data_IF_005576720272
#
_entry.id   IF_005576720272
#
_cell.length_a   1.000
_cell.length_b   1.000
_cell.length_c   1.000
_cell.angle_alpha   90.00
_cell.angle_beta   90.00
_cell.angle_gamma   90.00
#
_symmetry.space_group_name_H-M   'P 1'
#
loop_
_entity.id
_entity.type
_entity.pdbx_description
1 polymer ?
#
# COMPACT_ATOMS: atom_id res chain seq x y z
N UNK A 1 -35.80 -36.47 -42.96
CA UNK A 1 -35.83 -37.68 -42.01
C UNK A 1 -34.06 -37.52 -42.14
N UNK A 2 -33.41 -36.39 -41.73
CA UNK A 2 -32.97 -36.07 -39.93
C UNK A 2 -32.17 -37.57 -39.78
N UNK A 3 -30.21 -37.42 -39.06
CA UNK A 3 -30.20 -36.32 -38.72
C UNK A 3 -28.45 -36.66 -38.47
N UNK A 4 -27.33 -35.89 -38.64
CA UNK A 4 -25.82 -35.76 -37.71
C UNK A 4 -25.71 -37.17 -36.70
N UNK A 5 -24.47 -37.41 -37.04
CA UNK A 5 -22.78 -36.51 -37.11
C UNK A 5 -23.62 -36.13 -35.38
N UNK A 6 -22.41 -36.91 -34.40
CA UNK A 6 -21.06 -35.89 -33.81
C UNK A 6 -21.03 -37.00 -32.96
N UNK A 7 -19.56 -37.27 -32.97
CA UNK A 7 -18.68 -38.11 -31.95
C UNK A 7 -17.41 -37.90 -32.42
N UNK A 8 -16.91 -36.56 -31.95
CA UNK A 8 -15.42 -36.29 -31.87
C UNK A 8 -15.32 -35.52 -31.20
N UNK A 9 -14.11 -35.34 -30.09
CA UNK A 9 -13.78 -34.77 -29.36
C UNK A 9 -14.82 -34.54 -27.92
N UNK A 10 -14.21 -35.90 -27.01
CA UNK A 10 -14.29 -35.56 -25.77
C UNK A 10 -12.60 -36.46 -25.91
N UNK A 11 -11.56 -35.56 -26.12
CA UNK A 11 -10.11 -35.39 -25.49
C UNK A 11 -10.15 -35.18 -24.11
N UNK A 12 -9.69 -36.26 -23.48
CA UNK A 12 -9.56 -36.21 -21.75
C UNK A 12 -8.81 -34.95 -21.53
N UNK A 13 -8.93 -33.57 -21.00
CA UNK A 13 -7.99 -32.66 -21.35
C UNK A 13 -7.20 -32.63 -19.70
N UNK A 14 -5.75 -33.01 -19.99
CA UNK A 14 -5.08 -33.04 -19.37
C UNK A 14 -4.63 -31.77 -17.93
N UNK A 15 -5.51 -31.83 -16.73
CA UNK A 15 -4.97 -31.17 -15.72
C UNK A 15 -3.93 -30.35 -16.18
N UNK A 16 -2.69 -30.82 -16.06
CA UNK A 16 -1.48 -30.43 -16.66
C UNK A 16 -1.52 -28.90 -17.61
N UNK A 17 -2.21 -29.30 -18.54
CA UNK A 17 -1.88 -28.23 -19.42
C UNK A 17 -2.95 -27.38 -19.38
N UNK A 18 -3.90 -27.14 -18.81
CA UNK A 18 -4.72 -26.20 -18.36
C UNK A 18 -4.29 -25.13 -17.42
N UNK A 19 -3.11 -25.61 -16.07
CA UNK A 19 -2.57 -24.74 -15.48
C UNK A 19 -1.80 -24.09 -16.32
N UNK A 20 -0.97 -24.61 -17.51
CA UNK A 20 0.33 -23.41 -17.86
C UNK A 20 -0.45 -22.40 -18.79
N UNK A 21 -1.74 -22.94 -19.42
CA UNK A 21 -2.31 -22.17 -20.10
C UNK A 21 -2.66 -21.07 -19.78
N UNK A 22 -3.43 -21.29 -18.17
CA UNK A 22 -4.22 -20.34 -17.24
C UNK A 22 -2.85 -19.07 -17.40
N UNK A 23 -2.06 -19.47 -16.45
CA UNK A 23 -1.05 -18.83 -15.92
C UNK A 23 -0.09 -17.91 -17.38
N UNK A 24 -0.64 -18.48 -18.57
CA UNK A 24 0.58 -17.80 -19.45
C UNK A 24 -0.86 -16.73 -19.87
N UNK A 25 -1.87 -17.08 -20.16
CA UNK A 25 -3.38 -16.06 -19.92
C UNK A 25 -3.55 -14.82 -18.63
N UNK A 26 -2.94 -15.42 -17.47
CA UNK A 26 -3.22 -14.22 -16.75
C UNK A 26 -1.94 -13.35 -16.69
N UNK A 27 -1.05 -14.28 -17.42
CA UNK A 27 0.42 -12.70 -17.31
C UNK A 27 0.29 -12.14 -18.66
N UNK A 28 -0.44 -12.29 -19.81
CA UNK A 28 -0.81 -11.90 -20.68
C UNK A 28 -2.01 -10.32 -19.96
N UNK A 29 -2.92 -10.95 -19.54
CA UNK A 29 -3.74 -9.92 -19.01
C UNK A 29 -3.36 -9.00 -17.79
N UNK A 30 -1.85 -9.18 -17.10
CA UNK A 30 -1.50 -8.58 -16.03
C UNK A 30 -0.77 -7.52 -16.94
N UNK A 31 0.06 -8.09 -18.03
CA UNK A 31 0.72 -7.30 -19.45
C UNK A 31 0.27 -5.92 -19.87
N UNK A 32 -1.68 -6.25 -20.58
CA UNK A 32 -2.35 -5.60 -20.08
C UNK A 32 -2.27 -3.95 -19.63
N UNK A 33 -2.18 -4.93 -18.26
CA UNK A 33 -2.91 -4.11 -17.08
C UNK A 33 -2.06 -3.63 -16.68
N UNK A 34 -0.27 -3.56 -16.68
CA UNK A 34 0.58 -2.81 -16.71
C UNK A 34 0.88 -2.11 -18.28
N UNK A 35 0.30 -2.20 -18.71
CA UNK A 35 0.65 -1.03 -20.05
C UNK A 35 -1.13 0.04 -20.23
N UNK A 36 -1.58 0.07 -18.82
CA UNK A 36 -2.93 1.03 -18.81
C UNK A 36 -3.47 0.59 -19.68
N UNK A 37 -3.87 -0.56 -19.86
CA UNK A 37 -5.19 -1.68 -20.76
C UNK A 37 -5.63 -2.39 -19.83
N UNK A 38 -6.66 -1.82 -19.10
CA UNK A 38 -7.44 -2.53 -17.35
C UNK A 38 -8.57 -3.23 -18.11
N UNK A 39 -9.46 -2.12 -18.80
CA UNK A 39 -10.71 -2.78 -19.61
C UNK A 39 -10.58 -3.84 -20.58
N UNK A 40 -9.35 -3.91 -21.12
CA UNK A 40 -9.00 -5.32 -22.40
C UNK A 40 -8.57 -6.38 -21.01
N UNK A 41 -7.83 -6.03 -20.49
CA UNK A 41 -7.20 -6.98 -19.03
C UNK A 41 -8.68 -7.62 -17.82
N UNK A 42 -9.01 -7.08 -17.80
CA UNK A 42 -10.80 -7.31 -16.63
C UNK A 42 -11.24 -8.34 -17.75
N UNK A 43 -11.71 -7.87 -19.21
CA UNK A 43 -12.69 -8.28 -20.10
C UNK A 43 -11.79 -9.75 -20.49
N UNK A 44 -10.57 -9.97 -20.79
CA UNK A 44 -9.87 -11.28 -20.74
C UNK A 44 -9.44 -12.49 -20.07
N UNK A 45 -9.94 -11.98 -18.61
CA UNK A 45 -9.84 -12.80 -17.57
C UNK A 45 -11.76 -13.01 -17.26
N UNK A 46 -12.44 -12.25 -17.03
CA UNK A 46 -13.39 -12.62 -16.65
C UNK A 46 -14.31 -13.79 -17.35
N UNK A 47 -14.31 -14.34 -18.23
CA UNK A 47 -14.82 -15.75 -18.94
C UNK A 47 -14.33 -16.74 -17.83
N UNK A 48 -13.16 -17.16 -17.39
CA UNK A 48 -12.85 -17.92 -16.80
C UNK A 48 -12.95 -17.75 -15.38
N UNK A 49 -13.28 -16.99 -15.05
CA UNK A 49 -13.36 -16.49 -13.41
C UNK A 49 -14.14 -17.91 -12.32
N UNK A 50 -14.47 -18.63 -12.95
CA UNK A 50 -15.60 -19.71 -12.32
C UNK A 50 -14.47 -21.08 -12.18
N UNK A 51 -13.92 -21.49 -13.26
CA UNK A 51 -12.97 -22.49 -13.65
C UNK A 51 -11.52 -22.66 -13.87
N UNK A 52 -10.83 -21.62 -13.66
CA UNK A 52 -9.54 -21.14 -13.26
C UNK A 52 -8.98 -20.15 -12.01
N UNK A 53 -8.07 -21.04 -11.32
CA UNK A 53 -7.70 -20.44 -9.36
C UNK A 53 -7.03 -19.46 -10.27
N UNK A 54 -6.52 -19.12 -11.42
CA UNK A 54 -5.63 -17.92 -11.48
C UNK A 54 -6.37 -16.68 -12.04
N UNK A 55 -7.16 -17.31 -13.37
CA UNK A 55 -8.11 -16.24 -13.09
C UNK A 55 -9.16 -15.03 -12.56
N UNK A 56 -9.30 -16.16 -11.67
CA UNK A 56 -10.14 -15.86 -10.48
C UNK A 56 -9.78 -14.67 -9.32
N UNK A 57 -8.25 -15.36 -9.55
CA UNK A 57 -7.38 -14.18 -7.99
C UNK A 57 -7.22 -13.24 -8.42
N UNK A 58 -6.63 -12.83 -10.05
CA UNK A 58 -6.00 -12.43 -11.17
C UNK A 58 -7.35 -11.09 -11.30
N UNK A 59 -8.54 -11.24 -11.65
CA UNK A 59 -9.64 -10.44 -11.91
C UNK A 59 -10.15 -9.88 -10.41
N UNK A 60 -10.20 -10.54 -9.14
CA UNK A 60 -10.65 -10.02 -7.87
C UNK A 60 -9.53 -9.36 -7.87
N UNK A 61 -7.95 -9.46 -7.57
CA UNK A 61 -6.77 -8.95 -7.63
C UNK A 61 -7.21 -7.29 -8.08
N UNK A 62 -7.66 -7.19 -9.03
CA UNK A 62 -7.57 -6.10 -10.52
C UNK A 62 -8.47 -5.00 -9.28
N UNK A 63 -9.57 -5.83 -9.33
CA UNK A 63 -10.87 -5.26 -8.59
C UNK A 63 -10.65 -4.50 -7.08
N UNK A 64 -9.87 -5.52 -6.54
CA UNK A 64 -9.79 -4.79 -5.10
C UNK A 64 -8.85 -3.64 -5.34
N UNK A 65 -7.83 -3.53 -6.37
CA UNK A 65 -6.43 -2.49 -6.29
C UNK A 65 -7.50 -1.23 -6.70
N UNK A 66 -8.72 -1.41 -7.44
CA UNK A 66 -9.47 -0.35 -7.77
C UNK A 66 -10.15 0.21 -6.66
N UNK A 67 -10.86 -0.94 -5.80
CA UNK A 67 -12.05 -0.49 -4.74
C UNK A 67 -10.94 -0.03 -3.58
N UNK A 68 -9.64 -0.59 -3.49
CA UNK A 68 -8.47 0.31 -2.30
C UNK A 68 -8.22 1.81 -3.00
N UNK A 69 -8.46 1.94 -4.12
CA UNK A 69 -7.48 3.21 -4.84
C UNK A 69 -8.79 4.15 -4.46
N UNK A 70 -10.51 3.73 -4.74
CA UNK A 70 -11.30 4.39 -4.68
C UNK A 70 -11.71 5.08 -3.53
N UNK A 71 -11.69 3.61 -2.65
CA UNK A 71 -12.63 3.97 -1.09
C UNK A 71 -14.15 3.81 -1.27
N UNK A 72 -14.84 3.25 -3.06
CA UNK A 72 -15.78 3.80 -2.76
C UNK A 72 -16.50 2.83 -2.01
N UNK A 73 -17.95 2.48 -1.21
CA UNK A 73 -18.28 1.25 -0.85
C UNK A 73 -19.02 0.41 -1.68
N UNK A 74 -19.09 0.77 -2.40
CA UNK A 74 -19.81 -0.41 -3.95
C UNK A 74 -18.57 -1.29 -4.85
N UNK A 75 -17.39 -0.25 -4.90
CA UNK A 75 -16.43 -0.92 -5.64
C UNK A 75 -15.96 -1.84 -4.19
N UNK A 76 -15.90 -1.92 -2.71
CA UNK A 76 -15.46 -2.18 -1.98
C UNK A 76 -15.82 -3.59 -1.70
N UNK A 77 -17.58 -3.50 -1.91
CA UNK A 77 -18.49 -4.75 -1.74
C UNK A 77 -18.20 -5.66 -2.65
N UNK A 78 -18.29 -4.94 -4.15
CA UNK A 78 -17.78 -5.51 -5.36
C UNK A 78 -16.45 -6.10 -5.36
N UNK A 79 -15.55 -5.73 -5.05
CA UNK A 79 -14.39 -6.45 -4.79
C UNK A 79 -14.62 -7.84 -3.37
N UNK A 80 -14.74 -7.10 -2.39
CA UNK A 80 -14.99 -8.04 -1.25
C UNK A 80 -15.77 -9.36 -1.94
N UNK A 81 -17.04 -9.22 -2.75
CA UNK A 81 -17.88 -10.55 -2.72
C UNK A 81 -17.29 -11.49 -4.92
N UNK A 82 -16.48 -10.58 -5.18
CA UNK A 82 -15.66 -11.27 -6.15
C UNK A 82 -13.96 -11.89 -5.77
N UNK A 83 -13.77 -11.36 -4.25
CA UNK A 83 -12.94 -12.13 -3.64
C UNK A 83 -13.23 -13.56 -3.28
N UNK A 84 -14.76 -13.27 -2.31
CA UNK A 84 -14.95 -14.63 -1.79
C UNK A 84 -15.21 -15.39 -3.02
N UNK A 85 -16.11 -15.25 -4.24
CA UNK A 85 -16.06 -16.18 -5.02
C UNK A 85 -14.37 -16.69 -5.56
N UNK A 86 -13.59 -16.06 -5.44
CA UNK A 86 -11.97 -16.31 -6.24
C UNK A 86 -12.10 -17.28 -5.09
N UNK A 87 -11.90 -17.65 -3.83
CA UNK A 87 -11.29 -17.98 -3.04
C UNK A 87 -12.26 -18.97 -2.57
N UNK A 88 -13.53 -19.24 -3.59
CA UNK A 88 -13.98 -20.70 -3.50
C UNK A 88 -13.83 -21.18 -4.59
N UNK A 89 -13.60 -20.80 -5.66
CA UNK A 89 -13.09 -21.23 -7.11
C UNK A 89 -11.59 -21.87 -6.60
N UNK A 90 -11.00 -21.43 -5.68
CA UNK A 90 -9.52 -21.81 -5.18
C UNK A 90 -9.83 -22.47 -4.55
N UNK A 91 -10.45 -22.68 -3.61
CA UNK A 91 -11.10 -24.23 -2.72
C UNK A 91 -11.51 -25.27 -3.59
N UNK A 92 -11.68 -25.24 -4.56
CA UNK A 92 -12.36 -26.18 -4.91
C UNK A 92 -11.39 -27.22 -5.43
N UNK A 93 -9.90 -26.64 -5.96
CA UNK A 93 -8.85 -27.54 -6.89
C UNK A 93 -7.45 -27.41 -5.58
N UNK A 94 -7.88 -27.21 -4.31
CA UNK A 94 -7.01 -27.66 -3.18
C UNK A 94 -7.22 -29.14 -2.81
N UNK A 95 -6.15 -29.57 -2.14
CA UNK A 95 -6.35 -30.88 -1.18
C UNK A 95 -7.41 -31.01 -0.21
N UNK A 96 -8.13 -31.69 -0.43
CA UNK A 96 -9.61 -32.34 -0.16
C UNK A 96 -8.67 -33.33 1.17
N UNK A 97 -9.07 -32.27 2.06
CA UNK A 97 -8.47 -33.09 3.66
C UNK A 97 -9.45 -33.62 4.45
N UNK A 98 -9.87 -34.75 4.17
CA UNK A 98 -10.83 -35.87 4.69
C UNK A 98 -10.66 -35.48 6.51
N UNK A 99 -11.71 -35.21 7.29
CA UNK A 99 -11.51 -35.79 8.69
C UNK A 99 -10.94 -36.32 9.27
N UNK A 100 -11.03 -37.78 9.16
CA UNK A 100 -9.88 -38.60 9.31
C UNK A 100 -8.34 -38.43 8.75
N UNK A 101 -7.91 -37.67 7.45
CA UNK A 101 -6.79 -37.32 7.91
C UNK A 101 -6.30 -36.01 8.45
N UNK A 102 -7.15 -35.20 9.30
CA UNK A 102 -6.83 -34.15 9.99
C UNK A 102 -6.62 -34.90 11.80
N UNK A 103 -6.77 -35.83 11.56
CA UNK A 103 -6.41 -36.87 12.66
C UNK A 103 -5.31 -37.39 12.80
N UNK A 104 -5.14 -38.13 11.42
CA UNK A 104 -3.58 -38.24 11.23
C UNK A 104 -2.64 -37.42 11.05
N UNK A 105 -3.00 -36.36 10.53
CA UNK A 105 -1.74 -35.63 10.83
C UNK A 105 -1.10 -34.88 12.01
N UNK A 106 -2.00 -34.88 12.95
CA UNK A 106 -1.82 -34.85 14.31
C UNK A 106 -0.74 -36.01 15.15
N UNK A 107 -0.98 -36.91 14.35
CA UNK A 107 -0.09 -37.92 15.46
C UNK A 107 1.15 -38.72 14.39
N UNK A 108 1.33 -38.38 13.04
CA UNK A 108 2.18 -38.43 12.25
C UNK A 108 2.41 -37.18 11.46
N UNK A 109 3.42 -36.65 11.88
CA UNK A 109 3.96 -35.57 10.69
C UNK A 109 4.38 -35.89 9.46
N UNK A 110 3.50 -37.01 8.51
CA UNK A 110 4.30 -37.85 7.61
C UNK A 110 2.96 -37.50 6.06
N UNK A 111 2.23 -36.75 6.29
CA UNK A 111 1.22 -36.31 4.89
C UNK A 111 1.83 -35.33 4.27
N UNK A 112 3.17 -34.76 4.16
CA UNK A 112 3.53 -33.49 3.33
C UNK A 112 3.92 -34.34 1.59
N UNK A 113 4.00 -36.30 1.78
CA UNK A 113 3.93 -36.32 0.79
C UNK A 113 2.77 -36.84 0.06
N UNK A 114 2.99 -36.03 -1.48
CA UNK A 114 1.87 -35.63 -2.21
C UNK A 114 1.00 -34.90 -2.42
N UNK A 115 1.36 -33.35 -3.09
CA UNK A 115 0.37 -32.92 -3.55
C UNK A 115 0.70 -32.68 -4.82
N UNK A 116 -0.27 -32.37 -5.79
CA UNK A 116 -0.21 -32.51 -7.09
C UNK A 116 0.20 -30.95 -7.69
N UNK A 117 0.74 -30.24 -8.64
CA UNK A 117 1.23 -29.25 -8.91
C UNK A 117 0.01 -28.35 -8.89
N UNK A 118 -1.39 -28.56 -9.61
CA UNK A 118 -2.07 -27.96 -9.18
C UNK A 118 -2.47 -27.43 -7.51
N UNK A 119 -2.44 -28.31 -6.64
CA UNK A 119 -2.95 -28.75 -5.52
C UNK A 119 -2.09 -27.28 -4.93
N UNK A 120 -1.15 -27.40 -5.08
CA UNK A 120 -0.34 -26.25 -4.65
C UNK A 120 0.13 -25.32 -5.09
N UNK A 121 -0.45 -25.13 -6.20
CA UNK A 121 -0.62 -23.61 -6.42
C UNK A 121 -2.00 -23.10 -6.45
N UNK A 122 -2.89 -24.02 -5.53
CA UNK A 122 -4.52 -23.37 -5.21
C UNK A 122 -4.26 -23.52 -3.94
N UNK A 123 -3.28 -23.80 -3.10
CA UNK A 123 -2.60 -23.40 -1.65
C UNK A 123 -2.16 -22.08 -1.40
N UNK A 124 -1.16 -21.43 -2.52
CA UNK A 124 -0.89 -19.90 -2.80
C UNK A 124 -2.10 -19.30 -2.94
N UNK A 125 -2.53 -19.43 -4.26
CA UNK A 125 -3.82 -18.87 -4.85
C UNK A 125 -4.48 -18.35 -3.56
N UNK A 126 -5.32 -19.55 -2.84
CA UNK A 126 -6.42 -19.59 -1.86
C UNK A 126 -5.38 -18.89 -0.70
N UNK A 127 -3.92 -18.64 0.03
CA UNK A 127 -3.58 -17.83 1.41
C UNK A 127 -3.34 -16.19 0.53
N UNK A 128 -3.57 -16.05 -0.81
CA UNK A 128 -3.70 -14.77 -1.29
C UNK A 128 -4.83 -13.87 -1.18
N UNK A 129 -5.92 -14.85 -1.47
CA UNK A 129 -7.25 -14.61 -1.17
C UNK A 129 -7.53 -13.97 0.17
N UNK A 130 -7.06 -14.94 1.00
CA UNK A 130 -7.23 -14.96 2.41
C UNK A 130 -6.58 -13.47 3.11
N UNK A 131 -5.36 -13.13 2.82
CA UNK A 131 -4.72 -11.67 2.72
C UNK A 131 -5.80 -10.41 1.99
N UNK A 132 -6.08 -10.73 1.27
CA UNK A 132 -7.09 -9.71 0.14
C UNK A 132 -8.20 -9.29 1.00
N UNK A 133 -9.10 -10.58 1.53
CA UNK A 133 -10.02 -10.12 2.00
C UNK A 133 -9.63 -9.64 3.85
N UNK A 134 -8.54 -9.86 4.07
CA UNK A 134 -8.18 -9.14 5.37
C UNK A 134 -8.06 -7.87 4.84
N UNK A 135 -7.59 -7.23 4.20
CA UNK A 135 -7.45 -6.11 3.94
C UNK A 135 -8.76 -5.67 3.85
N UNK A 136 -9.45 -6.08 3.19
CA UNK A 136 -10.98 -5.40 2.88
C UNK A 136 -11.81 -5.88 3.92
N UNK A 137 -11.79 -6.90 4.85
CA UNK A 137 -12.21 -6.25 5.94
C UNK A 137 -12.26 -5.30 6.67
N UNK A 138 -10.93 -5.16 7.09
CA UNK A 138 -10.16 -3.75 7.90
C UNK A 138 -10.51 -2.53 7.75
N UNK A 139 -11.19 -2.37 6.01
CA UNK A 139 -11.54 -1.22 5.21
C UNK A 139 -12.99 -0.98 5.13
N UNK A 140 -14.28 -2.17 5.87
CA UNK A 140 -15.38 -2.12 5.40
C UNK A 140 -16.04 -2.38 6.93
N UNK A 141 -15.69 -2.27 7.65
CA UNK A 141 -15.85 -2.27 9.76
C UNK A 141 -15.31 -1.92 10.75
N UNK A 142 -15.21 -0.75 11.45
CA UNK A 142 -14.27 -1.03 12.71
C UNK A 142 -14.84 -1.68 13.61
N UNK A 143 -15.36 -2.60 13.29
CA UNK A 143 -16.17 -3.41 14.60
C UNK A 143 -14.98 -4.43 14.96
N UNK A 144 -14.39 -4.80 16.76
CA UNK A 144 -13.86 -5.87 16.33
C UNK A 144 -13.54 -6.87 16.27
N UNK A 145 -15.40 -7.48 16.14
CA UNK A 145 -15.55 -8.91 15.07
C UNK A 145 -15.45 -8.85 13.79
N UNK A 146 -15.08 -8.15 13.53
CA UNK A 146 -14.60 -7.69 11.74
C UNK A 146 -12.71 -7.84 11.63
N UNK A 147 -12.25 -7.30 13.27
CA UNK A 147 -10.48 -7.18 13.05
C UNK A 147 -10.27 -8.63 13.36
N UNK A 148 -10.93 -9.30 14.54
CA UNK A 148 -10.40 -10.40 14.75
C UNK A 148 -10.61 -11.85 13.53
N UNK A 149 -11.85 -11.27 12.60
CA UNK A 149 -12.05 -12.23 11.69
C UNK A 149 -11.07 -12.13 10.96
N UNK A 150 -10.68 -10.80 10.13
CA UNK A 150 -9.54 -10.45 9.60
C UNK A 150 -7.95 -10.38 10.11
N UNK A 151 -7.52 -10.87 11.68
CA UNK A 151 -6.59 -11.41 12.09
C UNK A 151 -6.44 -13.20 11.58
N UNK A 152 -7.37 -13.53 11.98
CA UNK A 152 -7.74 -15.29 11.76
C UNK A 152 -6.83 -15.63 10.47
N UNK A 153 -7.69 -14.54 9.10
CA UNK A 153 -7.53 -14.82 7.81
C UNK A 153 -5.98 -14.46 7.68
N UNK A 154 -5.34 -13.69 8.18
CA UNK A 154 -4.21 -13.43 8.09
C UNK A 154 -2.88 -14.47 8.34
N UNK A 155 -3.41 -14.88 9.70
CA UNK A 155 -2.96 -16.46 10.48
C UNK A 155 -2.95 -17.09 9.79
N UNK A 156 -4.09 -17.69 9.08
CA UNK A 156 -3.87 -19.05 8.46
C UNK A 156 -3.10 -18.71 7.09
N UNK A 157 -3.15 -17.69 6.49
CA UNK A 157 -2.49 -17.55 5.65
C UNK A 157 -1.06 -17.31 5.46
N UNK A 158 -0.46 -16.65 6.44
CA UNK A 158 1.16 -17.04 7.01
C UNK A 158 1.52 -18.50 7.37
N UNK A 159 0.16 -18.88 8.09
CA UNK A 159 0.44 -20.47 8.85
C UNK A 159 1.05 -21.19 7.06
N UNK A 160 -0.02 -20.99 6.31
CA UNK A 160 0.22 -21.58 4.56
C UNK A 160 1.41 -21.49 4.10
N UNK A 161 1.97 -20.29 3.81
CA UNK A 161 3.04 -19.98 3.76
C UNK A 161 4.47 -20.25 4.14
N UNK A 162 4.16 -20.91 5.22
CA UNK A 162 5.53 -21.34 6.17
C UNK A 162 5.38 -22.94 6.06
N UNK A 163 4.27 -23.28 5.67
CA UNK A 163 3.96 -24.64 5.12
C UNK A 163 5.06 -24.89 3.65
N UNK A 164 4.71 -24.11 2.87
CA UNK A 164 4.37 -24.19 1.41
C UNK A 164 6.40 -24.08 1.39
N UNK A 165 7.01 -23.00 2.13
CA UNK A 165 8.85 -23.04 1.93
C UNK A 165 9.07 -23.60 2.84
N UNK A 166 8.83 -24.57 3.54
CA UNK A 166 8.87 -25.65 4.43
C UNK A 166 9.41 -26.87 3.30
N UNK A 167 7.89 -27.17 2.73
CA UNK A 167 8.03 -27.80 1.30
C UNK A 167 8.82 -27.57 0.00
N UNK A 168 9.06 -26.47 -0.42
CA UNK A 168 10.42 -26.45 -1.20
C UNK A 168 11.56 -26.93 -0.77
N UNK A 169 11.83 -26.36 0.63
CA UNK A 169 13.28 -26.91 1.20
C UNK A 169 13.12 -28.54 1.51
N UNK A 170 11.85 -29.44 0.79
CA UNK A 170 12.18 -30.53 1.51
C UNK A 170 12.72 -31.79 0.46
N UNK A 171 14.09 -33.03 0.82
CA UNK A 171 14.59 -33.19 -0.55
C UNK A 171 13.45 -33.76 -1.65
N UNK A 172 12.11 -34.12 -0.92
CA UNK A 172 11.44 -34.83 -1.46
C UNK A 172 10.51 -34.47 -2.60
N UNK A 173 10.43 -33.08 -2.31
CA UNK A 173 9.89 -32.17 -3.07
C UNK A 173 10.45 -32.50 -4.72
N UNK A 174 9.24 -32.87 -5.92
CA UNK A 174 9.73 -33.28 -6.93
C UNK A 174 9.30 -31.64 -8.10
N UNK A 175 9.81 -31.10 -8.65
CA UNK A 175 9.75 -29.34 -9.08
C UNK A 175 8.72 -29.97 -10.54
N UNK A 176 7.45 -29.51 -10.49
CA UNK A 176 7.05 -29.48 -11.72
C UNK A 176 6.82 -28.58 -12.95
N UNK A 177 6.38 -28.26 -14.06
CA UNK A 177 6.86 -27.74 -15.24
C UNK A 177 6.58 -26.28 -14.58
N UNK A 178 5.79 -25.82 -14.13
CA UNK A 178 5.07 -24.49 -13.69
C UNK A 178 5.55 -24.16 -12.44
N UNK A 179 6.50 -24.57 -11.29
CA UNK A 179 7.55 -24.47 -10.48
C UNK A 179 7.73 -23.30 -9.95
N UNK A 180 8.46 -22.53 -11.13
CA UNK A 180 8.83 -21.40 -11.30
C UNK A 180 8.09 -20.42 -10.68
N UNK A 181 6.63 -20.58 -10.98
CA UNK A 181 5.87 -19.87 -10.42
C UNK A 181 5.02 -19.97 -9.51
N UNK A 182 5.26 -20.85 -8.67
CA UNK A 182 5.02 -21.24 -7.44
C UNK A 182 5.99 -21.04 -6.59
N UNK A 183 7.37 -21.30 -6.84
CA UNK A 183 8.57 -20.33 -5.93
C UNK A 183 8.16 -19.29 -5.84
N UNK A 184 8.19 -18.48 -6.98
CA UNK A 184 7.94 -16.44 -6.91
C UNK A 184 6.78 -15.94 -6.11
N UNK A 185 5.90 -17.45 -6.08
CA UNK A 185 4.63 -16.63 -5.01
C UNK A 185 4.78 -17.49 -3.71
N UNK A 186 5.86 -18.35 -3.35
CA UNK A 186 6.07 -18.39 -1.66
C UNK A 186 7.24 -17.27 -1.44
N UNK A 187 8.01 -16.94 -2.38
CA UNK A 187 8.58 -15.59 -2.16
C UNK A 187 8.05 -14.40 -2.00
N UNK A 188 7.10 -14.44 -2.74
CA UNK A 188 6.19 -13.46 -2.17
C UNK A 188 5.55 -13.33 -0.78
N UNK A 189 4.79 -13.85 -0.88
CA UNK A 189 4.39 -14.21 0.37
C UNK A 189 5.48 -14.38 1.87
N UNK A 190 6.04 -14.86 1.49
CA UNK A 190 7.43 -14.97 2.97
C UNK A 190 8.02 -13.96 3.16
N UNK A 191 8.60 -13.42 1.96
CA UNK A 191 9.61 -11.86 2.11
C UNK A 191 8.02 -11.33 2.73
N UNK A 192 7.10 -10.56 1.94
CA UNK A 192 6.13 -9.75 2.48
C UNK A 192 5.77 -10.11 4.02
N UNK A 193 5.55 -11.10 4.63
CA UNK A 193 5.04 -11.30 5.63
C UNK A 193 6.39 -10.72 6.75
N UNK A 194 7.54 -11.73 6.45
CA UNK A 194 8.48 -11.05 7.38
C UNK A 194 9.03 -9.62 7.27
N UNK A 195 9.13 -8.88 5.88
CA UNK A 195 9.21 -7.88 5.94
C UNK A 195 8.36 -6.74 7.19
N UNK A 196 6.90 -7.14 6.64
CA UNK A 196 5.74 -6.56 7.33
C UNK A 196 5.91 -6.19 9.08
N UNK A 197 6.16 -7.77 9.27
CA UNK A 197 6.00 -8.08 10.89
C UNK A 197 7.42 -7.71 11.27
N UNK A 198 8.70 -7.32 10.58
CA UNK A 198 9.88 -6.90 11.59
C UNK A 198 9.43 -4.73 11.23
N UNK A 199 8.16 -4.81 10.63
CA UNK A 199 8.48 -3.16 10.86
C UNK A 199 7.67 -2.76 12.15
N UNK A 200 6.81 -3.79 12.52
CA UNK A 200 5.58 -3.57 13.58
C UNK A 200 6.38 -2.90 14.89
N UNK A 201 6.38 -2.03 15.59
CA UNK A 201 7.16 -1.64 17.00
C UNK A 201 7.13 -3.14 18.18
N UNK A 202 7.92 -3.06 18.88
CA UNK A 202 8.81 -3.82 19.86
C UNK A 202 7.55 -4.35 20.45
N UNK A 203 6.62 -3.75 20.99
CA UNK A 203 5.66 -3.80 21.91
C UNK A 203 4.10 -5.10 21.18
N UNK A 204 4.20 -4.40 19.48
CA UNK A 204 3.61 -5.53 18.94
C UNK A 204 3.49 -6.59 18.39
N UNK A 205 5.16 -6.78 18.21
CA UNK A 205 5.58 -7.64 17.40
C UNK A 205 5.80 -9.03 18.68
N UNK A 206 5.94 -8.70 20.27
CA UNK A 206 6.17 -9.43 21.24
C UNK A 206 4.77 -10.36 21.37
N UNK A 207 3.42 -9.16 21.11
CA UNK A 207 1.78 -10.26 21.14
C UNK A 207 1.96 -10.94 20.09
N UNK A 208 2.22 -10.58 19.20
CA UNK A 208 2.44 -11.24 17.87
C UNK A 208 3.01 -12.14 17.98
N UNK A 209 4.23 -12.55 18.05
CA UNK A 209 5.26 -13.80 18.54
C UNK A 209 4.86 -14.84 19.09
N UNK A 210 4.19 -14.53 20.76
CA UNK A 210 3.11 -14.69 21.50
C UNK A 210 1.97 -16.22 20.29
N UNK A 211 1.69 -15.53 19.74
CA UNK A 211 0.53 -16.35 18.58
C UNK A 211 1.39 -16.82 17.70
N UNK A 212 2.71 -16.93 17.60
CA UNK A 212 3.26 -17.40 16.49
C UNK A 212 3.61 -16.90 14.93
N UNK A 213 3.56 -15.92 15.18
CA UNK A 213 3.89 -14.55 14.09
C UNK A 213 5.80 -14.69 14.31
N UNK A 214 6.08 -14.97 13.36
CA UNK A 214 8.09 -14.06 13.38
C UNK A 214 8.51 -13.25 12.32
N UNK A 215 8.95 -12.21 12.23
CA UNK A 215 9.19 -11.57 11.12
C UNK A 215 11.02 -11.14 11.57
N UNK A 216 11.73 -11.37 10.09
CA UNK A 216 12.76 -11.02 9.72
C UNK A 216 13.03 -10.08 8.72
N UNK A 217 13.49 -9.06 8.73
CA UNK A 217 13.51 -7.94 7.80
C UNK A 217 14.52 -8.42 6.82
N UNK A 218 15.80 -8.92 7.24
CA UNK A 218 17.18 -9.36 5.99
C UNK A 218 16.51 -10.20 5.05
N UNK A 219 15.98 -11.25 5.85
CA UNK A 219 15.34 -12.40 5.30
C UNK A 219 14.10 -12.30 4.40
N UNK A 220 13.21 -11.06 4.76
CA UNK A 220 12.26 -10.84 4.08
C UNK A 220 12.58 -10.09 2.79
N UNK A 221 13.50 -8.86 2.63
CA UNK A 221 14.11 -8.64 1.90
C UNK A 221 14.73 -9.70 0.48
N UNK A 222 15.44 -10.81 0.85
CA UNK A 222 16.17 -11.04 0.29
C UNK A 222 15.18 -12.20 -0.97
N UNK A 223 14.24 -12.58 0.11
CA UNK A 223 12.88 -13.57 -0.24
C UNK A 223 12.01 -12.49 -1.69
N UNK A 224 11.87 -11.32 -1.12
CA UNK A 224 11.69 -10.31 -2.37
C UNK A 224 11.94 -10.25 -3.24
N UNK A 225 13.79 -9.70 -3.24
CA UNK A 225 14.59 -10.04 -4.16
C UNK A 225 14.69 -11.02 -5.33
N UNK A 226 14.39 -12.25 -4.54
CA UNK A 226 14.69 -13.18 -5.01
C UNK A 226 13.68 -13.63 -6.30
N UNK A 227 12.21 -13.39 -5.74
CA UNK A 227 11.16 -13.14 -6.32
C UNK A 227 10.76 -11.89 -7.14
N UNK A 228 11.46 -11.10 -7.25
CA UNK A 228 11.51 -10.07 -8.21
C UNK A 228 12.74 -10.28 -9.57
N UNK A 229 13.60 -11.21 -9.14
CA UNK A 229 14.53 -10.97 -10.28
C UNK A 229 14.03 -12.68 -11.18
N UNK A 230 13.31 -13.71 -10.43
CA UNK A 230 12.45 -14.38 -11.46
C UNK A 230 11.58 -14.30 -12.19
N UNK A 231 11.71 -14.78 -13.47
CA UNK A 231 10.51 -14.81 -14.23
C UNK A 231 9.01 -15.64 -13.80
N UNK A 232 8.88 -14.89 -12.63
CA UNK A 232 7.82 -15.41 -11.82
C UNK A 232 5.70 -14.68 -12.68
N UNK A 233 4.87 -15.21 -12.16
CA UNK A 233 3.44 -14.60 -12.38
C UNK A 233 3.36 -13.57 -11.20
N UNK A 234 4.14 -13.46 -10.09
CA UNK A 234 4.93 -12.61 -9.38
C UNK A 234 5.39 -11.86 -8.52
N UNK A 235 6.55 -12.01 -9.90
CA UNK A 235 7.36 -11.13 -9.66
C UNK A 235 7.19 -9.31 -10.04
N UNK A 236 6.31 -8.87 -10.77
CA UNK A 236 5.78 -7.91 -10.55
C UNK A 236 5.41 -7.00 -9.12
N UNK A 237 4.74 -8.33 -8.50
CA UNK A 237 4.13 -7.66 -7.04
C UNK A 237 5.38 -7.57 -5.89
N UNK A 238 6.33 -8.76 -6.17
CA UNK A 238 7.58 -8.45 -5.19
C UNK A 238 8.57 -7.19 -6.00
N UNK A 239 8.37 -6.84 -6.96
CA UNK A 239 9.11 -5.29 -7.14
C UNK A 239 8.41 -4.26 -6.87
N UNK A 240 6.86 -4.39 -6.61
CA UNK A 240 6.19 -2.97 -6.07
C UNK A 240 6.46 -3.27 -5.02
N UNK A 241 6.71 -4.25 -3.98
CA UNK A 241 6.48 -4.33 -2.61
C UNK A 241 8.13 -3.79 -2.53
N UNK A 242 9.12 -4.11 -3.02
CA UNK A 242 10.28 -3.51 -2.95
C UNK A 242 10.26 -1.75 -2.96
N UNK A 243 9.60 -1.83 -3.87
CA UNK A 243 9.51 -0.09 -4.38
C UNK A 243 9.13 0.51 -3.33
N UNK A 244 7.50 0.35 -2.31
CA UNK A 244 7.26 0.85 -1.63
C UNK A 244 8.27 0.91 -0.35
N UNK A 245 8.98 -0.15 -0.09
CA UNK A 245 9.57 -0.79 0.96
C UNK A 245 10.56 0.67 1.43
N UNK A 246 11.36 0.78 -0.09
CA UNK A 246 12.20 1.35 -0.66
C UNK A 246 12.46 2.99 -0.51
N UNK A 247 11.09 3.13 -1.36
CA UNK A 247 10.58 4.79 -1.35
C UNK A 247 9.75 5.14 -0.47
N UNK A 248 8.53 4.67 0.10
CA UNK A 248 7.94 4.97 0.81
C UNK A 248 8.03 4.38 2.35
N UNK A 249 8.32 3.03 3.12
CA UNK A 249 8.01 2.69 4.34
C UNK A 249 9.59 3.06 4.92
N UNK A 250 10.30 3.27 4.47
CA UNK A 250 11.33 3.57 5.05
C UNK A 250 11.82 5.14 5.90
N UNK A 251 10.63 6.14 4.60
CA UNK A 251 10.84 7.08 5.40
C UNK A 251 9.64 7.26 6.54
N UNK A 252 8.28 7.07 6.12
CA UNK A 252 7.59 6.61 7.09
C UNK A 252 8.07 6.19 8.41
N UNK A 253 8.63 4.98 8.61
CA UNK A 253 9.35 5.06 10.17
C UNK A 253 10.24 5.61 10.70
N UNK A 254 10.80 6.89 10.01
CA UNK A 254 11.65 7.65 10.35
C UNK A 254 12.85 7.16 10.65
N UNK A 255 13.10 6.00 9.61
CA UNK A 255 14.64 5.32 9.85
C UNK A 255 15.50 6.06 8.34
N UNK A 256 15.22 6.89 8.00
CA UNK A 256 15.42 7.56 6.56
C UNK A 256 16.55 6.87 5.22
N UNK A 257 16.94 5.66 6.16
CA UNK A 257 18.07 4.66 5.52
C UNK A 257 17.18 3.68 4.06
N UNK A 258 16.09 4.39 3.06
CA UNK A 258 16.32 4.43 2.10
C UNK A 258 16.82 4.02 0.72
N UNK A 259 17.09 2.98 0.54
CA UNK A 259 17.73 2.61 -0.58
C UNK A 259 17.99 3.32 -1.97
N UNK A 260 17.94 4.28 -2.65
CA UNK A 260 17.14 5.06 -4.03
C UNK A 260 17.73 4.03 -4.91
N UNK A 261 19.24 4.01 -5.04
CA UNK A 261 19.75 3.09 -5.61
C UNK A 261 19.39 1.50 -6.21
N UNK A 262 18.76 1.34 -5.19
CA UNK A 262 18.13 -0.11 -5.68
C UNK A 262 16.50 -0.06 -6.09
N UNK A 263 15.87 1.28 -5.76
CA UNK A 263 14.73 1.04 -5.82
C UNK A 263 14.63 1.52 -7.66
N UNK A 264 16.08 2.41 -8.06
CA UNK A 264 15.67 2.71 -9.62
C UNK A 264 16.50 1.23 -10.22
N UNK A 265 17.24 0.85 -9.72
CA UNK A 265 17.61 -0.70 -10.71
C UNK A 265 16.61 -1.64 -10.62
N UNK A 266 15.69 -1.61 -10.05
CA UNK A 266 14.46 -2.28 -10.10
C UNK A 266 12.84 -1.89 -10.93
N UNK A 267 13.52 -0.62 -10.79
CA UNK A 267 11.88 0.31 -11.85
C UNK A 267 12.98 0.27 -13.13
N UNK A 268 14.08 -0.46 -13.47
CA UNK A 268 14.71 0.49 -14.73
C UNK A 268 14.29 -0.42 -15.72
N UNK A 269 14.03 -1.85 -15.48
CA UNK A 269 13.68 -2.85 -16.05
C UNK A 269 11.91 -2.52 -16.93
N UNK A 270 11.35 -2.14 -16.07
CA UNK A 270 9.73 -2.00 -16.16
C UNK A 270 9.53 -0.92 -17.00
N UNK A 271 10.23 0.07 -17.00
CA UNK A 271 10.17 1.29 -17.53
C UNK A 271 10.72 1.33 -19.31
N UNK A 272 11.49 0.14 -19.15
CA UNK A 272 11.79 -0.05 -20.23
C UNK A 272 10.88 -1.00 -21.43
N UNK A 273 10.43 -1.75 -20.51
CA UNK A 273 8.81 -2.80 -20.86
C UNK A 273 8.21 -1.79 -20.86
N UNK A 274 6.92 -1.02 -20.15
CA UNK A 274 6.17 -0.53 -19.90
C UNK A 274 6.60 0.92 -19.98
N UNK A 275 6.57 1.57 -20.74
CA UNK A 275 7.48 3.42 -20.89
C UNK A 275 6.33 4.60 -20.74
N UNK A 276 5.13 3.56 -20.99
CA UNK A 276 3.84 4.75 -20.59
C UNK A 276 2.97 3.83 -19.12
N UNK A 277 3.87 2.87 -18.70
CA UNK A 277 2.88 1.90 -17.54
C UNK A 277 2.54 3.13 -16.17
N UNK A 278 1.70 3.64 -15.97
CA UNK A 278 1.03 4.38 -14.87
C UNK A 278 1.72 4.10 -13.56
N UNK A 279 1.58 3.07 -13.18
CA UNK A 279 2.67 2.22 -12.15
C UNK A 279 3.83 2.64 -12.19
N UNK A 280 4.50 2.59 -13.38
CA UNK A 280 6.05 2.58 -13.15
C UNK A 280 6.78 4.26 -13.42
N UNK A 281 5.62 4.81 -13.71
CA UNK A 281 6.06 6.57 -14.19
C UNK A 281 5.51 7.33 -12.71
N UNK A 282 4.57 7.04 -11.79
CA UNK A 282 4.82 7.12 -10.77
C UNK A 282 5.67 6.90 -9.59
N UNK A 283 6.34 5.66 -9.90
CA UNK A 283 7.67 5.18 -9.04
C UNK A 283 9.08 5.77 -9.53
N UNK A 284 9.18 6.34 -10.90
CA UNK A 284 9.57 6.94 -11.63
C UNK A 284 9.91 8.07 -10.64
N UNK A 285 8.86 9.40 -10.90
CA UNK A 285 8.83 10.88 -10.15
C UNK A 285 9.09 10.30 -8.97
N UNK A 286 8.60 9.64 -8.02
CA UNK A 286 8.78 9.37 -6.65
C UNK A 286 10.46 9.39 -6.20
N UNK A 287 10.96 8.49 -7.54
CA UNK A 287 12.65 8.08 -6.84
C UNK A 287 13.07 9.30 -7.53
N UNK A 288 12.41 10.43 -8.63
CA UNK A 288 13.19 11.32 -8.97
C UNK A 288 12.82 12.94 -7.89
N UNK A 289 12.09 12.83 -7.03
CA UNK A 289 11.76 13.36 -5.57
C UNK A 289 12.44 12.91 -4.65
N UNK A 290 13.02 11.70 -4.38
CA UNK A 290 13.84 11.58 -3.32
C UNK A 290 15.19 11.72 -3.17
N UNK A 291 15.49 11.81 -4.91
CA UNK A 291 17.31 12.41 -5.39
C UNK A 291 16.93 13.78 -5.21
N UNK A 292 15.75 14.36 -4.53
CA UNK A 292 15.98 16.27 -4.81
C UNK A 292 15.73 16.99 -6.53
N UNK A 293 15.45 15.63 -7.12
CA UNK A 293 15.36 16.36 -8.79
C UNK A 293 13.89 16.69 -9.40
N UNK A 294 13.58 17.75 -8.33
CA UNK A 294 12.12 17.89 -8.38
C UNK A 294 11.34 18.68 -9.71
N UNK A 295 12.09 19.15 -10.59
CA UNK A 295 11.47 19.53 -12.20
C UNK A 295 11.61 18.09 -12.69
N UNK A 296 12.10 17.16 -12.72
CA UNK A 296 12.59 15.93 -13.19
C UNK A 296 11.30 15.09 -12.83
N UNK A 297 10.82 14.89 -11.26
CA UNK A 297 9.87 14.23 -10.39
C UNK A 297 8.30 14.64 -11.16
N UNK A 298 8.37 16.47 -11.47
CA UNK A 298 7.18 17.07 -12.03
C UNK A 298 6.41 16.35 -13.34
N UNK A 299 7.60 16.16 -14.06
CA UNK A 299 7.72 15.93 -15.32
C UNK A 299 7.25 14.49 -15.22
N UNK A 300 7.73 13.91 -14.79
CA UNK A 300 7.08 12.20 -14.89
C UNK A 300 6.15 11.80 -13.81
N UNK A 301 5.80 12.30 -13.31
CA UNK A 301 4.39 12.50 -12.63
C UNK A 301 3.22 13.56 -13.64
N UNK A 302 2.90 14.36 -14.19
CA UNK A 302 2.67 14.69 -15.49
C UNK A 302 2.82 13.82 -16.78
N UNK A 303 3.64 12.92 -16.96
CA UNK A 303 3.30 12.07 -18.10
C UNK A 303 2.27 10.76 -17.56
N UNK A 304 2.62 10.53 -16.34
CA UNK A 304 2.35 9.42 -15.76
C UNK A 304 0.51 9.65 -15.94
N UNK A 305 -0.06 11.75 -15.56
CA UNK A 305 -1.49 11.54 -15.36
C UNK A 305 -1.94 11.52 -17.25
N UNK A 306 -1.17 11.97 -18.19
CA UNK A 306 -1.08 12.09 -19.56
C UNK A 306 -1.38 10.07 -20.05
N UNK A 307 -0.85 9.25 -19.78
CA UNK A 307 -0.84 7.96 -20.39
C UNK A 307 -1.38 7.53 -20.20
N UNK A 308 -2.53 7.59 -19.04
CA UNK A 308 -3.98 6.79 -18.87
C UNK A 308 -4.99 8.16 -18.39
N UNK A 309 -6.27 7.92 -18.91
CA UNK A 309 -7.33 8.51 -18.16
C UNK A 309 -8.59 7.92 -17.32
N UNK A 310 -8.49 6.81 -17.65
CA UNK A 310 -9.73 5.37 -17.27
C UNK A 310 -9.50 5.71 -15.56
N UNK A 311 -8.79 5.60 -15.14
CA UNK A 311 -8.23 5.12 -13.38
C UNK A 311 -7.99 6.78 -12.92
N UNK A 312 -8.79 7.33 -12.81
CA UNK A 312 -8.49 8.69 -12.27
C UNK A 312 -7.32 8.86 -10.92
N UNK A 313 -7.38 7.36 -9.91
CA UNK A 313 -7.08 7.46 -9.04
C UNK A 313 -5.67 7.23 -8.98
N UNK A 314 -4.99 6.90 -10.00
CA UNK A 314 -3.20 7.24 -10.74
C UNK A 314 -3.08 8.22 -11.01
N UNK A 315 -4.13 9.04 -11.13
CA UNK A 315 -3.92 10.59 -11.42
C UNK A 315 -4.11 11.64 -9.70
N UNK A 316 -5.03 11.02 -9.06
CA UNK A 316 -5.14 11.41 -7.66
C UNK A 316 -3.68 11.25 -6.73
N UNK A 317 -3.01 9.75 -7.18
CA UNK A 317 -1.51 9.65 -6.06
C UNK A 317 -0.43 10.68 -6.79
N UNK A 318 -0.67 11.00 -8.49
CA UNK A 318 -0.08 12.07 -8.91
C UNK A 318 0.02 13.35 -8.46
N UNK A 319 -1.14 13.80 -8.26
CA UNK A 319 -1.42 15.33 -7.83
C UNK A 319 -1.06 15.73 -6.33
N UNK A 320 -0.98 14.26 -5.30
CA UNK A 320 -0.54 14.60 -4.01
C UNK A 320 0.99 14.72 -3.94
N UNK A 321 1.78 13.84 -4.79
CA UNK A 321 2.79 14.28 -5.23
C UNK A 321 3.71 15.66 -5.85
N UNK A 322 2.77 15.93 -7.10
CA UNK A 322 2.98 17.20 -7.60
C UNK A 322 2.82 18.25 -6.24
N UNK A 323 1.54 18.13 -5.63
CA UNK A 323 1.58 19.17 -4.20
C UNK A 323 2.72 19.32 -3.33
N UNK A 324 3.87 18.13 -3.30
CA UNK A 324 4.70 18.32 -2.66
C UNK A 324 5.82 18.92 -3.24
N UNK A 325 6.08 18.47 -4.28
CA UNK A 325 6.97 19.01 -5.87
C UNK A 325 6.69 20.55 -5.52
N UNK A 326 5.76 21.21 -5.60
CA UNK A 326 5.05 22.42 -6.35
C UNK A 326 5.70 23.20 -4.81
N UNK A 327 5.09 22.61 -3.58
CA UNK A 327 5.49 22.91 -2.15
C UNK A 327 6.94 23.20 -1.79
N UNK A 328 7.75 22.11 -2.35
CA UNK A 328 9.66 21.77 -2.51
C UNK A 328 9.71 23.26 -3.39
N UNK A 329 9.61 23.33 -4.49
CA UNK A 329 9.93 24.53 -5.64
C UNK A 329 9.12 25.92 -4.96
N UNK A 330 8.71 26.23 -4.09
CA UNK A 330 8.23 27.47 -3.75
C UNK A 330 6.99 27.96 -4.46
N UNK A 331 6.52 26.89 -5.32
CA UNK A 331 4.76 27.29 -6.17
C UNK A 331 3.58 27.09 -5.60
N UNK A 332 3.33 28.05 -4.75
CA UNK A 332 2.05 27.65 -3.67
C UNK A 332 0.88 27.76 -4.22
N UNK A 333 0.82 28.18 -5.28
CA UNK A 333 -0.43 28.52 -6.41
C UNK A 333 -1.16 27.23 -7.38
N UNK A 334 -0.05 26.60 -7.34
CA UNK A 334 0.12 25.34 -8.44
C UNK A 334 0.07 24.47 -7.08
N UNK A 335 1.12 24.35 -6.18
CA UNK A 335 0.68 23.53 -5.26
C UNK A 335 -1.23 23.22 -4.42
N UNK A 336 -1.19 24.66 -4.03
CA UNK A 336 -2.58 24.55 -4.11
C UNK A 336 -4.06 24.53 -4.97
N UNK A 337 -3.28 24.80 -6.04
CA UNK A 337 -4.35 24.09 -7.43
C UNK A 337 -4.39 22.41 -7.24
N UNK A 338 -3.21 21.39 -7.35
CA UNK A 338 -3.14 20.32 -6.53
C UNK A 338 -4.16 20.38 -5.69
N UNK A 339 -4.23 20.62 -4.34
CA UNK A 339 -4.84 20.33 -3.27
C UNK A 339 -6.30 20.91 -3.66
N UNK A 340 -6.61 21.56 -3.70
CA UNK A 340 -7.83 21.97 -4.12
C UNK A 340 -8.84 20.76 -4.99
N UNK A 341 -7.82 20.55 -5.85
CA UNK A 341 -8.29 19.54 -6.80
C UNK A 341 -8.38 18.09 -6.31
N UNK A 342 -7.58 17.43 -5.72
CA UNK A 342 -8.14 16.85 -4.76
C UNK A 342 -8.81 16.63 -3.51
N UNK A 343 -8.95 17.93 -2.97
CA UNK A 343 -10.42 17.74 -2.54
C UNK A 343 -11.71 17.84 -2.80
N UNK A 344 -12.00 18.14 -4.42
CA UNK A 344 -13.11 18.63 -4.64
C UNK A 344 -13.38 16.85 -5.28
N UNK A 345 -12.37 16.12 -6.13
CA UNK A 345 -12.32 14.89 -6.81
C UNK A 345 -12.47 14.05 -6.50
N UNK A 346 -11.42 13.95 -4.64
CA UNK A 346 -11.49 12.31 -4.37
C UNK A 346 -12.43 11.96 -3.26
N UNK A 347 -12.84 10.78 -3.65
CA UNK A 347 -13.75 10.38 -2.54
C UNK A 347 -13.04 9.46 -0.95
N UNK A 348 -11.65 9.80 -1.17
CA UNK A 348 -10.78 9.10 0.39
C UNK A 348 -11.37 9.92 1.25
N UNK A 349 -12.16 10.90 1.43
CA UNK A 349 -12.24 12.17 2.68
C UNK A 349 -13.88 11.82 2.73
N UNK A 350 -14.41 10.95 1.79
CA UNK A 350 -16.34 11.48 1.79
C UNK A 350 -16.96 9.92 2.60
N UNK A 351 -16.91 8.60 2.96
CA UNK A 351 -16.95 7.43 3.75
C UNK A 351 -16.19 7.16 4.55
N UNK A 352 -15.00 7.90 5.08
CA UNK A 352 -14.31 7.52 6.54
C UNK A 352 -14.76 9.27 7.36
N UNK A 353 -16.67 8.67 7.98
CA UNK A 353 -17.18 9.53 8.55
C UNK A 353 -16.97 10.20 10.24
N UNK A 354 -15.31 9.57 10.33
CA UNK A 354 -14.38 9.81 11.27
C UNK A 354 -13.17 10.37 10.83
N UNK A 355 -12.80 10.19 9.54
CA UNK A 355 -11.61 10.91 9.00
C UNK A 355 -11.51 12.30 8.45
N UNK A 356 -12.27 13.03 9.24
CA UNK A 356 -12.57 14.47 8.43
C UNK A 356 -10.74 15.11 9.07
N UNK A 357 -10.09 14.91 9.57
CA UNK A 357 -8.65 15.59 9.93
C UNK A 357 -7.37 14.71 9.75
N UNK A 358 -7.21 14.27 8.37
CA UNK A 358 -5.99 13.95 7.87
C UNK A 358 -5.62 14.62 6.38
N UNK A 359 -6.31 15.19 5.50
CA UNK A 359 -5.65 15.35 4.11
C UNK A 359 -6.87 16.76 3.72
N UNK A 360 -7.87 17.16 4.42
CA UNK A 360 -8.78 17.77 4.42
C UNK A 360 -8.34 19.15 5.29
N UNK A 361 -7.71 18.84 5.93
CA UNK A 361 -7.10 20.21 6.99
C UNK A 361 -6.20 20.82 6.53
N UNK A 362 -5.06 19.66 5.84
CA UNK A 362 -3.43 20.76 5.33
C UNK A 362 -4.28 20.91 4.19
N UNK A 363 -5.13 20.86 3.53
CA UNK A 363 -5.76 21.37 2.18
C UNK A 363 -6.46 22.29 2.86
N UNK A 364 -7.25 22.57 3.92
CA UNK A 364 -8.04 23.66 4.01
C UNK A 364 -7.04 25.24 4.80
N UNK A 365 -5.67 24.29 5.45
CA UNK A 365 -5.01 25.11 6.07
C UNK A 365 -4.33 25.86 5.20
N UNK A 366 -4.00 25.33 3.87
CA UNK A 366 -3.31 25.58 2.54
C UNK A 366 -4.65 26.30 1.93
N UNK A 367 -5.67 26.04 1.79
CA UNK A 367 -6.59 26.93 1.56
C UNK A 367 -6.80 28.54 1.93
N UNK A 368 -6.90 28.85 3.32
CA UNK A 368 -7.03 29.97 4.00
C UNK A 368 -5.87 30.36 3.93
N UNK A 369 -4.35 30.11 3.78
CA UNK A 369 -2.97 30.59 3.76
C UNK A 369 -2.83 30.93 1.69
N UNK A 370 -3.78 30.40 1.16
CA UNK A 370 -3.61 30.43 -0.28
C UNK A 370 -4.92 31.84 -0.77
N UNK A 371 -5.41 31.77 -0.17
CA UNK A 371 -6.70 32.90 -0.51
C UNK A 371 -6.05 34.33 0.55
N UNK A 372 -5.02 34.47 0.91
CA UNK A 372 -4.40 36.01 1.14
C UNK A 372 -2.96 36.10 0.44
N UNK A 373 -3.26 37.48 -0.63
CA UNK A 373 -2.69 37.46 -1.65
C UNK A 373 -0.87 37.91 -1.40
N UNK A 374 -0.47 36.82 -0.74
CA UNK A 374 1.08 36.79 -0.78
C UNK A 374 1.98 35.54 -0.71
N UNK A 375 3.11 35.35 -1.40
CA UNK A 375 4.42 34.77 -2.08
C UNK A 375 5.32 33.87 -1.40
N UNK A 376 4.73 33.58 -0.18
CA UNK A 376 5.55 32.75 0.77
C UNK A 376 4.89 32.49 1.67
N UNK A 377 5.16 31.01 2.03
CA UNK A 377 4.58 30.21 2.76
C UNK A 377 5.41 29.23 3.19
N UNK A 378 5.44 28.39 4.40
CA UNK A 378 6.63 27.39 4.88
C UNK A 378 7.11 25.89 4.62
N UNK A 379 7.99 25.37 4.83
CA UNK A 379 8.32 24.37 4.10
C UNK A 379 7.56 23.32 5.42
N UNK A 380 6.84 22.10 4.28
CA UNK A 380 6.23 21.00 5.14
C UNK A 380 7.07 20.13 5.19
N UNK A 381 6.87 18.99 6.40
CA UNK A 381 7.14 17.72 6.33
C UNK A 381 6.07 16.97 6.18
N UNK A 382 6.61 15.85 5.17
CA UNK A 382 5.16 14.99 4.99
C UNK A 382 4.70 14.01 6.05
N UNK A 383 3.77 14.10 6.99
CA UNK A 383 3.44 13.36 7.91
C UNK A 383 2.57 12.38 7.25
N UNK A 384 2.56 11.10 7.16
CA UNK A 384 1.60 10.01 6.15
C UNK A 384 0.96 9.04 6.75
N UNK A 385 0.09 8.84 6.55
CA UNK A 385 -1.25 7.56 6.51
C UNK A 385 -0.27 6.50 7.38
N UNK A 386 -1.13 6.85 8.76
CA UNK A 386 -1.16 5.45 9.45
C UNK A 386 -2.75 5.28 9.70
N UNK A 387 -3.12 4.41 9.45
CA UNK A 387 -4.32 3.54 10.07
C UNK A 387 -5.28 3.28 11.39
N UNK A 388 -5.82 4.00 11.01
CA UNK A 388 -6.77 4.51 12.74
C UNK A 388 -6.97 3.35 13.53
N UNK A 389 -6.23 3.41 14.77
CA UNK A 389 -6.94 3.02 15.73
C UNK A 389 -7.35 4.04 17.17
N UNK A 390 -7.04 5.44 17.23
CA UNK A 390 -7.16 6.33 18.52
C UNK A 390 -7.54 7.44 18.18
N UNK A 391 -8.67 7.82 17.50
CA UNK A 391 -9.14 8.66 16.47
C UNK A 391 -9.67 10.04 17.78
N UNK A 392 -10.52 9.67 18.56
CA UNK A 392 -10.68 10.55 20.04
C UNK A 392 -9.43 10.99 20.65
N UNK A 393 -8.11 9.95 20.61
CA UNK A 393 -6.84 10.72 21.28
C UNK A 393 -6.27 11.47 20.69
N UNK A 394 -6.15 11.95 19.47
CA UNK A 394 -4.83 12.05 18.04
C UNK A 394 -5.85 13.68 18.00
N UNK A 395 -6.80 13.85 18.81
CA UNK A 395 -7.75 15.26 18.05
C UNK A 395 -7.03 16.49 18.39
N UNK A 396 -6.03 16.46 19.31
CA UNK A 396 -5.35 17.45 20.10
C UNK A 396 -4.11 17.73 19.39
N UNK A 397 -3.41 16.53 19.33
CA UNK A 397 -1.98 16.66 18.04
C UNK A 397 -1.99 17.29 16.77
N UNK A 398 -3.09 16.63 16.17
CA UNK A 398 -3.69 17.30 14.91
C UNK A 398 -4.20 18.37 15.18
N UNK A 399 -4.76 19.34 15.94
CA UNK A 399 -5.15 20.43 15.72
C UNK A 399 -3.97 21.79 16.40
N UNK A 400 -2.99 21.31 17.43
CA UNK A 400 -1.63 21.91 17.05
C UNK A 400 -0.50 21.38 16.19
N UNK A 401 -0.89 20.51 15.32
CA UNK A 401 -0.32 21.01 13.67
C UNK A 401 -0.66 21.66 13.01
N UNK A 402 -1.99 22.12 13.23
CA UNK A 402 -2.51 23.06 11.81
C UNK A 402 -2.20 24.43 12.70
N UNK A 403 -2.24 24.72 13.75
CA UNK A 403 -1.76 25.69 14.13
C UNK A 403 -0.53 26.35 13.84
N UNK A 404 0.79 24.96 14.05
CA UNK A 404 1.81 25.34 13.96
C UNK A 404 2.16 25.49 12.50
N UNK A 405 1.21 24.84 11.60
CA UNK A 405 1.34 25.34 10.39
C UNK A 405 0.71 26.91 9.76
N UNK A 406 -0.31 27.14 10.39
CA UNK A 406 -1.04 28.24 10.44
C UNK A 406 -0.26 30.10 11.18
N UNK A 407 0.27 29.30 12.42
CA UNK A 407 1.13 30.45 12.88
C UNK A 407 2.41 30.30 11.73
N UNK A 408 2.88 29.38 11.43
CA UNK A 408 4.36 29.68 10.70
C UNK A 408 4.01 30.47 8.85
N UNK A 409 3.12 30.26 8.75
CA UNK A 409 2.55 31.26 7.64
C UNK A 409 2.19 32.54 7.62
N UNK A 410 1.29 32.48 8.86
CA UNK A 410 1.08 34.18 9.27
C UNK A 410 2.11 34.80 9.16
N UNK A 411 3.19 34.05 10.14
CA UNK A 411 4.81 34.57 10.38
C UNK A 411 5.41 35.16 9.02
N UNK A 412 5.70 34.26 7.79
CA UNK A 412 6.00 34.40 6.55
C UNK A 412 4.80 35.31 5.97
N UNK A 413 3.90 35.99 6.02
CA UNK A 413 3.00 36.51 5.86
C UNK A 413 3.28 38.27 6.64
N UNK A 414 3.90 38.22 7.66
CA UNK A 414 4.11 39.75 8.43
C UNK A 414 2.60 39.62 9.20
N UNK A 415 2.02 38.98 9.40
CA UNK A 415 1.25 39.02 10.15
C UNK A 415 1.57 38.57 11.51
N UNK A 416 2.32 39.35 12.21
CA UNK A 416 3.22 38.88 13.34
C UNK A 416 2.18 38.32 14.10
N UNK A 417 1.25 39.05 14.58
CA UNK A 417 0.02 39.12 16.68
C UNK A 417 -0.69 37.58 15.77
N UNK A 418 -1.29 37.50 14.79
CA UNK A 418 -2.22 36.11 14.43
C UNK A 418 -0.91 35.00 14.65
N UNK A 419 -0.21 35.10 14.12
CA UNK A 419 1.34 33.78 14.14
C UNK A 419 1.51 33.27 15.74
N UNK A 420 1.28 34.69 16.52
CA UNK A 420 1.91 34.54 18.04
C UNK A 420 0.90 33.60 18.91
N UNK A 421 -0.57 33.91 18.20
CA UNK A 421 -1.72 33.27 19.05
C UNK A 421 -1.86 32.08 18.64
N UNK A 422 -1.55 31.62 17.46
CA UNK A 422 -1.41 30.17 17.22
C UNK A 422 0.03 29.28 17.57
N UNK A 423 0.92 29.87 17.81
CA UNK A 423 2.25 29.11 18.62
C UNK A 423 1.57 29.24 20.22
N UNK A 424 1.29 30.18 20.57
CA UNK A 424 0.74 30.44 21.95
C UNK A 424 -0.62 29.14 22.04
N UNK A 425 -1.05 29.12 21.04
CA UNK A 425 -2.23 28.12 21.48
C UNK A 425 -1.74 26.58 22.11
N UNK A 426 -0.63 26.03 20.71
CA UNK A 426 -0.14 24.60 21.29
C UNK A 426 0.52 24.70 22.45
N UNK A 427 1.27 25.66 23.30
CA UNK A 427 2.00 26.14 23.77
C UNK A 427 1.13 25.73 25.28
N UNK A 428 -0.01 26.43 25.09
CA UNK A 428 -1.05 26.41 25.95
C UNK A 428 -1.66 24.97 26.09
N UNK A 429 -1.97 24.18 25.17
CA UNK A 429 -2.68 22.48 25.06
C UNK A 429 -1.23 21.73 24.77
N UNK A 430 -0.04 22.05 25.80
CA UNK A 430 0.74 20.87 26.00
C UNK A 430 0.52 19.71 26.28
N UNK A 431 -0.07 19.62 27.50
CA UNK A 431 -0.51 18.65 28.31
C UNK A 431 -1.44 17.64 27.66
N UNK A 432 -2.41 18.39 26.84
CA UNK A 432 -3.32 17.88 25.84
C UNK A 432 -2.51 16.64 24.59
N UNK A 433 -1.48 17.04 24.29
CA UNK A 433 -0.21 16.11 23.22
C UNK A 433 -0.68 15.26 24.09
N UNK A 434 -0.13 14.24 23.18
CA UNK A 434 0.14 12.62 23.45
C UNK A 434 0.87 12.07 22.55
N UNK A 435 1.19 12.25 21.80
CA UNK A 435 2.10 11.63 21.01
C UNK A 435 3.41 12.80 19.83
N UNK A 436 2.83 13.30 19.34
CA UNK A 436 3.48 14.89 18.45
C UNK A 436 4.23 15.64 19.46
N UNK A 437 4.93 15.18 20.15
CA UNK A 437 5.45 15.82 21.38
C UNK A 437 6.74 17.07 20.63
N UNK A 438 6.98 16.52 18.95
CA UNK A 438 7.89 17.63 18.58
C UNK A 438 6.81 18.42 18.43
N UNK A 439 5.74 19.10 18.41
CA UNK A 439 5.31 20.47 17.78
C UNK A 439 5.43 21.58 19.18
N UNK A 440 5.68 21.04 20.63
CA UNK A 440 5.78 22.21 21.83
C UNK A 440 7.54 22.87 21.58
N UNK A 441 8.74 21.80 20.76
CA UNK A 441 9.72 22.86 20.80
C UNK A 441 9.90 23.43 19.70
N UNK A 442 9.19 23.06 18.67
CA UNK A 442 8.82 23.95 17.18
C UNK A 442 7.95 25.26 17.70
N UNK A 443 7.17 25.01 18.37
CA UNK A 443 6.15 26.08 18.42
C UNK A 443 7.20 27.41 19.04
N UNK A 444 7.70 26.98 20.06
CA UNK A 444 8.32 27.73 21.45
C UNK A 444 9.79 28.22 20.12
N UNK A 445 10.26 27.84 19.61
CA UNK A 445 11.40 27.92 18.63
C UNK A 445 10.69 29.26 18.05
N UNK A 446 9.60 28.65 16.98
CA UNK A 446 9.02 29.81 16.23
C UNK A 446 8.42 31.03 17.39
N UNK A 447 7.82 30.89 18.09
CA UNK A 447 7.25 31.96 19.15
C UNK A 447 8.97 33.06 19.77
N UNK A 448 9.65 32.53 19.80
CA UNK A 448 10.78 32.62 20.49
C UNK A 448 11.47 33.54 18.92
N UNK A 449 11.64 33.27 17.86
CA UNK A 449 11.92 33.92 16.80
C UNK A 449 11.45 35.10 16.62
N UNK A 450 10.20 35.16 16.83
CA UNK A 450 9.07 36.64 16.64
C UNK A 450 9.12 37.04 17.63
N UNK A 451 9.53 36.82 18.95
CA UNK A 451 9.55 37.87 20.04
C UNK A 451 11.26 38.41 19.78
N UNK A 452 12.11 38.03 19.30
CA UNK A 452 13.64 38.44 18.60
C UNK A 452 13.63 39.20 17.89
N UNK A 453 12.47 39.20 17.30
CA UNK A 453 12.24 39.97 15.63
C UNK A 453 11.14 41.22 16.16
N UNK A 454 10.64 41.49 17.15
CA UNK A 454 10.29 42.66 18.07
C UNK A 454 11.10 42.90 19.27
N UNK A 455 12.50 42.51 19.51
CA UNK A 455 13.24 43.38 20.18
C UNK A 455 13.26 42.53 21.61
N UNK A 456 12.26 41.86 21.84
CA UNK A 456 11.60 41.09 23.24
C UNK A 456 12.92 40.08 23.75
N UNK A 457 13.74 40.21 24.06
CA UNK A 457 14.72 39.40 24.34
C UNK A 457 15.14 38.93 25.43
N UNK A 458 14.34 39.10 26.29
CA UNK A 458 14.30 38.12 27.56
C UNK A 458 13.31 37.11 27.61
N UNK A 459 11.85 37.48 27.10
CA UNK A 459 10.89 36.59 26.80
C UNK A 459 11.68 35.41 25.62
N UNK A 460 12.38 35.69 24.70
CA UNK A 460 12.58 35.19 24.11
C UNK A 460 13.99 33.66 24.81
N UNK A 461 14.41 34.44 25.17
CA UNK A 461 15.01 33.46 26.05
C UNK A 461 14.50 32.09 26.80
N UNK A 462 13.54 32.81 27.69
CA UNK A 462 12.70 31.74 28.33
C UNK A 462 12.14 30.84 27.77
N UNK A 463 11.65 31.03 26.17
CA UNK A 463 11.10 29.94 25.52
C UNK A 463 11.39 29.32 24.99
N UNK A 464 13.41 29.68 24.56
CA UNK A 464 14.49 28.74 23.88
C UNK A 464 15.18 28.00 24.76
N UNK A 465 14.95 28.51 26.34
CA UNK A 465 15.33 27.57 27.51
C UNK A 465 14.24 26.36 27.74
N UNK A 466 13.09 26.44 27.17
CA UNK A 466 11.92 25.74 27.07
C UNK A 466 11.29 24.75 26.12
N UNK A 467 12.50 25.11 25.08
CA UNK A 467 12.22 24.47 23.88
C UNK A 467 13.42 23.38 24.07
N UNK A 468 14.47 23.23 25.05
CA UNK A 468 15.04 22.06 24.99
C UNK A 468 14.65 20.94 25.77
#
# INVERSE_FOLDING_TARGET
MTMSENTRDLAERSPTSDLNTALHECMAALDLFLNNKFSDALASLQAKTKDSMYHALTYATILEMQAMMTFDPQDILNAGNTMKEAQATCQKFRKKSTVADSINNLVHRQSLEHFTEEEIHAEICYAECLLQRAALTFLQDENMVSFIKGGIKVRNSYQTYRELDSLIQSPHYVKGENHLHFEGGVKLGVGAFNLTLSMFPARILRLLEFVGFSGNKEHGLLQLQEGASSYSFRSVLCTMLLLCYHTFMTFVLGTGKGNVEEAERLLKPYLARYPKGAIFLFFAGRIETLKGNIDAAVKRYEECCEAQQYWKQFHHMCYWELMWCFTYKRQWKMAFFYADLLSKENTWSKDCSHFETENCWEITAYREVCNSESSTIPVFKPHSFACSTFATELLADDQCVIKLLKGLCLKHLGKISEAEDHFNYIYLNEKKIKYDHYLIPNALLELAILYLDQDRREEAIKLLERAK
#
